data_IF_988290912127
#
_entry.id   IF_988290912127
#
_cell.length_a   1.000
_cell.length_b   1.000
_cell.length_c   1.000
_cell.angle_alpha   90.00
_cell.angle_beta   90.00
_cell.angle_gamma   90.00
#
_symmetry.space_group_name_H-M   'P 1'
#
loop_
_entity.id
_entity.type
_entity.pdbx_description
1 polymer ?
#
# COMPACT_ATOMS: atom_id res chain seq x y z
N UNK A 1 -87.99 22.08 -14.09
CA UNK A 1 -86.89 21.31 -14.70
C UNK A 1 -85.93 21.97 -14.30
N UNK A 2 -85.00 20.81 -12.78
CA UNK A 2 -83.78 21.39 -12.25
C UNK A 2 -82.15 20.32 -12.51
N UNK A 3 -81.68 21.19 -13.19
CA UNK A 3 -80.70 20.21 -13.47
C UNK A 3 -79.45 20.29 -12.41
N UNK A 4 -79.64 18.86 -11.62
CA UNK A 4 -78.49 18.53 -10.38
C UNK A 4 -76.85 18.42 -11.25
N UNK A 5 -76.24 19.74 -10.61
CA UNK A 5 -74.70 19.41 -11.34
C UNK A 5 -73.98 18.48 -10.09
N UNK A 6 -73.65 17.51 -10.50
CA UNK A 6 -72.62 16.30 -9.75
C UNK A 6 -71.44 17.11 -9.59
N UNK A 7 -70.73 17.43 -8.30
CA UNK A 7 -69.18 17.74 -7.90
C UNK A 7 -68.60 16.79 -7.76
N UNK A 8 -67.70 16.01 -8.66
CA UNK A 8 -66.95 14.71 -8.62
C UNK A 8 -65.62 15.49 -7.83
N UNK A 9 -64.90 15.03 -6.47
CA UNK A 9 -64.16 15.42 -5.32
C UNK A 9 -63.47 14.60 -6.06
N UNK A 10 -61.96 14.56 -6.81
CA UNK A 10 -60.74 13.34 -6.85
C UNK A 10 -59.82 13.83 -5.48
N UNK A 11 -60.44 12.97 -4.97
CA UNK A 11 -58.85 12.17 -3.84
C UNK A 11 -57.71 12.14 -4.75
N UNK A 12 -56.91 13.01 -4.18
CA UNK A 12 -56.08 12.31 -4.93
C UNK A 12 -54.85 12.03 -3.72
N UNK A 13 -55.08 10.76 -3.59
CA UNK A 13 -54.18 10.11 -2.33
C UNK A 13 -52.33 10.33 -2.57
N UNK A 14 -51.86 11.08 -2.41
CA UNK A 14 -50.45 11.30 -2.36
C UNK A 14 -49.80 10.36 -1.80
N UNK A 15 -49.83 9.26 -1.78
CA UNK A 15 -48.67 7.88 -1.42
C UNK A 15 -47.43 8.38 -1.37
N UNK A 16 -46.88 9.38 -0.27
CA UNK A 16 -45.79 9.60 0.13
C UNK A 16 -44.97 8.55 0.26
N UNK A 17 -44.36 7.76 -0.71
CA UNK A 17 -43.01 6.33 -0.32
C UNK A 17 -42.07 7.55 0.21
N UNK A 18 -41.91 7.58 1.26
CA UNK A 18 -40.93 7.69 1.90
C UNK A 18 -39.58 6.78 1.70
N UNK A 19 -38.72 6.82 0.81
CA UNK A 19 -38.14 6.19 0.90
C UNK A 19 -37.21 5.84 2.40
N UNK A 20 -37.68 5.22 3.19
CA UNK A 20 -36.66 4.74 4.32
C UNK A 20 -35.58 4.25 3.61
N UNK A 21 -34.18 5.71 3.75
CA UNK A 21 -32.86 5.24 3.31
C UNK A 21 -32.21 4.93 4.44
N UNK A 22 -32.23 4.18 4.84
CA UNK A 22 -31.46 2.96 6.27
C UNK A 22 -30.06 3.22 6.13
N UNK A 23 -29.61 4.30 6.78
CA UNK A 23 -28.19 5.04 6.63
C UNK A 23 -27.42 3.81 6.64
N UNK A 24 -26.76 3.16 5.86
CA UNK A 24 -25.87 2.32 5.59
C UNK A 24 -24.85 2.25 7.29
N UNK A 25 -24.96 1.75 8.15
CA UNK A 25 -24.05 1.81 9.06
C UNK A 25 -22.40 1.93 9.17
N UNK A 26 -22.23 3.48 9.40
CA UNK A 26 -20.79 3.83 9.72
C UNK A 26 -20.19 2.74 10.02
N UNK A 27 -19.18 2.38 9.26
CA UNK A 27 -18.30 1.10 10.21
C UNK A 27 -17.44 1.86 11.11
N UNK A 28 -17.58 1.11 12.54
CA UNK A 28 -16.45 1.85 13.28
C UNK A 28 -15.29 2.10 13.18
N UNK A 29 -14.87 3.06 13.83
CA UNK A 29 -13.16 4.00 13.51
C UNK A 29 -12.33 2.65 14.35
N UNK A 30 -10.95 2.27 13.71
CA UNK A 30 -10.81 1.46 14.35
C UNK A 30 -9.75 2.17 15.37
N UNK A 31 -10.33 3.48 15.98
CA UNK A 31 -9.60 4.77 16.41
C UNK A 31 -7.87 4.86 16.81
N UNK A 32 -7.17 4.51 15.47
CA UNK A 32 -5.60 5.05 15.09
C UNK A 32 -5.40 6.24 15.48
N UNK A 33 -4.45 6.38 16.66
CA UNK A 33 -3.70 7.38 17.53
C UNK A 33 -2.72 7.91 16.63
N UNK A 34 -1.69 7.10 15.54
CA UNK A 34 -0.42 7.59 14.93
C UNK A 34 -0.77 8.79 14.06
N UNK A 35 -0.14 9.53 14.04
CA UNK A 35 -0.11 10.48 12.99
C UNK A 35 -0.75 11.13 11.72
N UNK A 36 0.00 9.59 11.00
CA UNK A 36 -0.61 9.63 9.71
C UNK A 36 -0.87 7.55 9.88
N UNK A 37 -1.96 7.09 9.29
CA UNK A 37 -2.28 5.83 8.47
C UNK A 37 -3.15 5.37 7.46
N UNK A 38 -2.61 4.56 6.63
CA UNK A 38 -3.61 3.87 5.32
C UNK A 38 -3.51 2.87 5.69
N UNK A 39 -4.40 1.86 5.00
CA UNK A 39 -4.89 0.68 4.62
C UNK A 39 -5.21 0.51 3.33
N UNK A 40 -4.73 -0.05 2.84
CA UNK A 40 -4.86 -0.59 1.57
C UNK A 40 -5.11 -1.99 1.21
N UNK A 41 -6.14 -2.38 -0.03
CA UNK A 41 -6.03 -3.70 -0.13
C UNK A 41 -5.10 -3.97 -1.86
N UNK A 42 -3.89 -4.70 -1.59
CA UNK A 42 -2.73 -4.89 -2.39
C UNK A 42 -3.27 -4.95 -3.97
N UNK A 43 -4.09 -6.08 -4.18
CA UNK A 43 -4.56 -6.33 -5.67
C UNK A 43 -4.94 -4.99 -6.30
N UNK A 44 -6.17 -4.48 -5.93
CA UNK A 44 -6.71 -3.44 -6.94
C UNK A 44 -6.75 -2.40 -6.07
N UNK A 45 -5.84 -1.73 -4.80
CA UNK A 45 -5.47 -0.57 -4.70
C UNK A 45 -6.52 0.13 -4.01
N UNK A 46 -7.68 -0.40 -3.94
CA UNK A 46 -8.60 -0.03 -3.03
C UNK A 46 -7.88 0.91 -1.35
N UNK A 47 -8.33 2.07 -1.15
CA UNK A 47 -8.02 2.72 0.28
C UNK A 47 -9.38 2.46 1.05
N UNK A 48 -9.47 1.53 2.07
CA UNK A 48 -9.89 1.06 3.21
C UNK A 48 -9.97 1.47 4.21
N UNK A 49 -8.96 2.62 4.57
CA UNK A 49 -8.93 3.31 5.84
C UNK A 49 -7.80 4.49 5.15
N UNK A 50 -7.87 6.26 6.29
CA UNK A 50 -7.25 7.15 5.56
C UNK A 50 -7.37 7.90 6.89
N UNK A 51 -6.01 7.77 7.41
CA UNK A 51 -5.81 9.21 8.05
C UNK A 51 -4.41 9.95 7.79
N UNK A 52 -4.90 11.51 7.63
CA UNK A 52 -3.87 12.48 7.10
C UNK A 52 -2.74 11.78 6.17
N UNK A 53 -2.97 11.23 4.99
CA UNK A 53 -2.25 10.06 4.52
C UNK A 53 -1.32 10.60 3.68
N UNK A 54 -1.59 12.14 3.00
CA UNK A 54 -1.21 13.28 2.48
C UNK A 54 0.23 14.11 3.18
N UNK A 55 0.18 13.79 4.82
CA UNK A 55 1.08 14.90 4.99
C UNK A 55 2.14 13.96 5.62
N UNK A 56 3.25 15.32 5.00
CA UNK A 56 4.57 14.80 4.88
C UNK A 56 5.35 14.77 6.49
N UNK A 57 5.61 13.70 6.30
CA UNK A 57 6.29 13.27 8.13
C UNK A 57 6.97 12.80 8.01
N UNK A 58 8.54 12.81 9.09
CA UNK A 58 9.34 12.44 9.02
C UNK A 58 9.43 10.78 9.44
N UNK A 59 9.76 10.18 8.38
CA UNK A 59 9.13 8.47 8.25
C UNK A 59 10.53 7.24 8.29
N UNK A 60 11.03 8.46 9.18
CA UNK A 60 12.82 7.31 9.80
C UNK A 60 13.15 5.98 8.65
N UNK A 61 13.20 4.82 9.23
CA UNK A 61 14.25 3.57 8.21
C UNK A 61 13.14 2.97 7.46
N UNK A 62 11.89 3.77 7.47
CA UNK A 62 11.07 3.43 6.41
C UNK A 62 11.55 3.67 4.60
N UNK A 63 12.30 5.08 4.99
CA UNK A 63 13.37 5.05 3.34
C UNK A 63 13.75 4.59 2.83
N UNK A 64 14.32 3.01 3.52
CA UNK A 64 14.76 1.88 3.09
C UNK A 64 14.23 0.98 1.79
N UNK A 65 12.97 1.04 2.53
CA UNK A 65 11.66 0.67 1.08
C UNK A 65 12.68 1.54 -0.30
N UNK A 66 12.89 2.32 -0.62
CA UNK A 66 12.76 3.11 -1.62
C UNK A 66 14.37 3.11 -2.26
N UNK A 67 15.30 2.73 -1.01
CA UNK A 67 16.54 2.26 -0.96
C UNK A 67 17.19 0.67 -1.95
N UNK A 68 16.43 -0.04 -1.09
CA UNK A 68 15.93 -1.49 -1.85
C UNK A 68 15.29 -1.36 -3.21
N UNK A 69 14.11 -0.81 -3.09
CA UNK A 69 13.55 -0.71 -4.30
C UNK A 69 14.90 -0.38 -5.58
N UNK A 70 15.45 0.39 -5.62
CA UNK A 70 16.27 1.10 -6.25
C UNK A 70 17.35 -0.12 -6.39
N UNK A 71 17.75 -1.36 -5.49
CA UNK A 71 18.52 -2.24 -5.29
C UNK A 71 17.79 -3.22 -6.42
N UNK A 72 16.78 -3.91 -6.04
CA UNK A 72 15.97 -4.67 -6.86
C UNK A 72 15.72 -4.38 -8.54
N UNK A 73 15.42 -3.48 -8.75
CA UNK A 73 15.48 -2.74 -10.00
C UNK A 73 16.77 -2.77 -10.83
N UNK A 74 17.98 -2.58 -10.25
CA UNK A 74 18.85 -2.84 -10.98
C UNK A 74 19.64 -3.82 -10.93
N UNK A 75 19.17 -4.95 -10.36
CA UNK A 75 19.09 -6.52 -10.62
C UNK A 75 18.71 -7.01 -11.41
N UNK A 76 17.21 -6.60 -11.82
CA UNK A 76 16.28 -6.66 -12.21
C UNK A 76 17.00 -6.61 -13.89
N UNK A 77 17.41 -5.26 -14.30
CA UNK A 77 17.99 -4.59 -15.40
C UNK A 77 19.69 -5.36 -15.60
N UNK A 78 19.79 -6.02 -14.83
CA UNK A 78 21.35 -6.70 -15.15
C UNK A 78 22.30 -5.82 -14.28
N UNK A 79 22.53 -5.12 -13.76
CA UNK A 79 23.37 -4.02 -13.61
C UNK A 79 24.06 -4.35 -11.91
N UNK A 80 23.28 -5.35 -11.02
CA UNK A 80 23.77 -5.97 -10.15
C UNK A 80 23.43 -6.96 -10.04
N UNK A 81 24.78 -8.32 -9.09
CA UNK A 81 23.73 -9.41 -9.17
C UNK A 81 23.86 -9.75 -7.42
N UNK A 82 23.09 -10.65 -7.55
CA UNK A 82 22.99 -10.69 -5.69
C UNK A 82 24.24 -11.25 -4.98
N UNK A 83 24.71 -12.69 -5.92
CA UNK A 83 26.06 -12.75 -5.97
C UNK A 83 27.16 -11.80 -5.82
N UNK A 84 27.05 -10.58 -6.30
CA UNK A 84 28.41 -9.52 -6.16
C UNK A 84 28.98 -9.26 -5.08
N UNK A 85 30.22 -9.28 -5.09
CA UNK A 85 31.11 -9.02 -4.13
C UNK A 85 30.91 -7.35 -3.82
N UNK A 86 30.87 -6.78 -2.85
CA UNK A 86 31.12 -5.28 -2.95
C UNK A 86 32.35 -5.29 -1.71
N UNK A 87 32.78 -3.92 -1.72
CA UNK A 87 33.76 -3.56 -0.49
C UNK A 87 33.42 -2.52 -0.07
N UNK A 88 33.45 -2.16 1.11
CA UNK A 88 32.61 -0.90 2.06
C UNK A 88 33.61 -0.21 1.70
N UNK A 89 33.49 1.11 1.10
CA UNK A 89 34.32 2.22 1.42
C UNK A 89 34.24 3.52 2.66
N UNK A 90 35.56 3.59 2.75
CA UNK A 90 35.02 4.84 3.67
C UNK A 90 34.29 6.26 3.26
N UNK A 91 34.24 6.87 2.22
CA UNK A 91 32.72 7.45 2.13
C UNK A 91 31.37 6.80 1.85
N UNK A 92 31.18 5.93 2.04
CA UNK A 92 29.83 5.11 2.30
C UNK A 92 29.77 5.15 3.68
N UNK A 93 30.54 4.92 4.79
CA UNK A 93 30.59 5.08 6.16
C UNK A 93 30.64 6.37 6.35
N UNK A 94 31.16 7.22 5.90
CA UNK A 94 30.86 8.45 6.81
C UNK A 94 29.97 9.11 7.08
N UNK A 95 29.91 10.10 8.37
CA UNK A 95 28.74 10.95 8.35
C UNK A 95 27.36 10.61 9.01
N UNK A 96 27.77 8.76 9.44
CA UNK A 96 26.77 7.67 10.19
C UNK A 96 26.50 8.11 11.38
N UNK A 97 25.69 8.23 12.53
CA UNK A 97 26.01 8.42 13.58
C UNK A 97 26.02 6.66 14.47
N UNK A 98 27.35 6.87 15.28
CA UNK A 98 27.39 5.60 16.08
C UNK A 98 26.42 4.94 16.65
N UNK A 99 25.06 5.54 17.49
CA UNK A 99 24.31 4.68 18.30
C UNK A 99 22.93 4.56 16.99
N UNK A 100 23.48 4.58 15.50
CA UNK A 100 22.19 3.90 14.77
C UNK A 100 22.49 2.51 14.51
N UNK A 101 21.23 2.13 13.51
CA UNK A 101 21.08 0.92 13.22
C UNK A 101 22.37 0.23 12.62
N UNK A 102 23.37 -0.62 12.63
CA UNK A 102 24.58 -0.83 12.19
C UNK A 102 24.72 -2.44 12.16
N UNK A 103 25.05 -2.82 10.64
CA UNK A 103 25.79 -4.42 11.11
C UNK A 103 27.05 -4.56 11.31
N UNK A 104 27.77 -3.69 11.84
CA UNK A 104 29.21 -3.42 12.26
C UNK A 104 30.08 -3.67 10.93
N UNK A 105 29.89 -3.11 9.65
CA UNK A 105 30.75 -3.23 8.68
C UNK A 105 31.78 -1.78 8.47
N UNK A 106 32.95 -2.56 8.14
CA UNK A 106 33.93 -1.77 8.31
C UNK A 106 34.61 -1.41 7.24
N UNK A 107 35.45 -0.76 7.23
CA UNK A 107 36.31 -0.06 5.24
C UNK A 107 36.96 -1.28 5.21
N UNK A 108 36.72 -1.38 4.01
CA UNK A 108 37.44 -2.65 3.34
C UNK A 108 37.05 -3.97 3.79
N UNK A 109 36.12 -3.78 4.34
CA UNK A 109 34.85 -5.20 4.73
C UNK A 109 34.11 -5.51 3.08
N UNK A 110 34.58 -6.49 3.15
CA UNK A 110 34.01 -7.47 1.39
C UNK A 110 32.60 -8.22 1.70
N UNK A 111 31.17 -7.74 1.41
CA UNK A 111 29.87 -8.90 1.27
C UNK A 111 29.22 -8.73 0.04
N UNK A 112 28.71 -9.36 -0.05
CA UNK A 112 27.39 -9.81 -1.43
C UNK A 112 26.81 -8.53 -1.47
N UNK A 113 26.01 -8.35 -2.63
CA UNK A 113 24.82 -7.67 -2.40
C UNK A 113 23.70 -8.00 -1.94
N UNK A 114 23.47 -9.02 -1.66
CA UNK A 114 22.25 -10.05 -1.19
C UNK A 114 22.96 -9.87 0.54
N UNK A 115 24.03 -10.06 0.82
CA UNK A 115 24.12 -10.04 3.01
C UNK A 115 24.00 -8.49 3.21
N UNK A 116 24.08 -7.44 1.68
CA UNK A 116 24.34 -6.35 2.71
C UNK A 116 22.88 -5.50 2.44
N UNK A 117 21.91 -6.45 1.33
CA UNK A 117 20.39 -6.24 1.21
C UNK A 117 19.72 -6.98 3.01
N UNK A 118 20.15 -7.66 2.94
CA UNK A 118 19.61 -8.31 4.43
C UNK A 118 19.91 -7.51 5.66
N UNK A 119 21.53 -7.28 5.56
CA UNK A 119 22.05 -6.13 6.82
C UNK A 119 20.68 -5.71 6.42
N UNK A 120 20.32 -4.71 5.51
CA UNK A 120 19.35 -3.17 5.44
C UNK A 120 18.06 -3.27 6.06
N UNK A 121 17.61 -4.57 5.42
CA UNK A 121 16.07 -5.11 5.15
C UNK A 121 15.67 -5.43 7.03
N UNK A 122 16.75 -6.47 7.38
CA UNK A 122 16.08 -7.45 8.81
C UNK A 122 16.80 -6.93 9.75
N UNK A 123 17.93 -5.85 9.95
CA UNK A 123 18.03 -5.30 11.28
C UNK A 123 18.41 -3.48 10.88
N UNK A 124 18.06 -3.28 9.88
CA UNK A 124 18.31 -1.88 9.80
C UNK A 124 19.37 -1.45 9.35
N UNK A 125 20.02 -1.94 8.99
CA UNK A 125 21.58 -1.29 9.09
C UNK A 125 21.71 0.00 8.04
N UNK A 126 22.59 1.09 8.77
CA UNK A 126 22.47 2.45 8.08
C UNK A 126 23.44 2.48 6.78
N UNK A 127 24.39 1.70 7.25
CA UNK A 127 25.78 1.96 6.40
C UNK A 127 25.58 0.76 4.99
N UNK A 128 24.64 0.13 4.78
CA UNK A 128 24.86 -1.12 3.75
C UNK A 128 23.48 0.08 2.90
N UNK A 129 23.29 1.03 3.15
CA UNK A 129 21.80 1.77 2.39
C UNK A 129 23.57 2.66 1.25
N UNK A 130 23.89 3.19 2.21
CA UNK A 130 25.21 3.85 1.28
C UNK A 130 26.41 2.87 0.50
N UNK A 131 26.72 2.00 1.16
CA UNK A 131 27.41 1.13 -0.09
C UNK A 131 26.63 0.31 -1.09
N UNK A 132 25.56 0.13 -0.91
CA UNK A 132 24.45 -0.33 -2.14
C UNK A 132 24.66 1.04 -3.12
N UNK A 133 24.10 2.53 -2.24
CA UNK A 133 23.94 3.15 -3.14
C UNK A 133 25.03 4.01 -3.93
N UNK A 134 26.34 3.88 -3.14
CA UNK A 134 27.78 4.11 -3.89
C UNK A 134 27.94 3.45 -4.73
N UNK A 135 27.67 2.26 -4.60
CA UNK A 135 27.79 0.97 -5.86
C UNK A 135 27.21 0.84 -6.52
N UNK A 136 26.41 1.31 -6.66
CA UNK A 136 25.19 1.30 -7.75
C UNK A 136 25.30 3.05 -8.84
N UNK A 137 25.59 3.62 -8.69
CA UNK A 137 25.25 5.39 -8.53
C UNK A 137 26.60 6.26 -8.66
N UNK A 138 27.67 5.32 -8.04
CA UNK A 138 29.21 5.93 -7.98
C UNK A 138 29.55 7.06 -6.96
N UNK A 139 27.98 7.35 -6.22
CA UNK A 139 28.23 8.34 -5.20
C UNK A 139 26.98 8.48 -3.82
N UNK A 140 27.28 8.31 -2.92
CA UNK A 140 25.75 8.34 -1.91
C UNK A 140 24.83 9.57 -2.56
N UNK A 141 25.02 10.88 -3.21
CA UNK A 141 24.50 12.16 -3.01
C UNK A 141 23.71 11.43 -4.82
N UNK A 142 24.66 11.00 -5.63
CA UNK A 142 24.05 10.22 -7.12
C UNK A 142 22.87 9.37 -6.57
N UNK A 143 22.76 8.48 -5.68
CA UNK A 143 21.93 7.72 -4.93
C UNK A 143 20.87 8.09 -4.50
N UNK A 144 20.99 9.69 -3.73
CA UNK A 144 20.01 10.00 -3.41
C UNK A 144 18.99 11.36 -4.63
N UNK A 145 19.73 11.46 -5.14
CA UNK A 145 19.12 12.20 -6.70
C UNK A 145 17.94 10.82 -7.23
N UNK A 146 18.80 9.45 -7.39
CA UNK A 146 17.63 8.93 -7.95
C UNK A 146 16.50 8.22 -7.33
N UNK A 147 16.94 7.95 -5.71
CA UNK A 147 15.29 8.11 -5.26
C UNK A 147 14.39 8.89 -5.55
N UNK A 148 15.09 10.44 -6.04
CA UNK A 148 13.83 11.79 -5.59
C UNK A 148 13.20 11.90 -6.95
N UNK A 149 14.23 10.84 -8.05
CA UNK A 149 13.86 11.10 -9.60
C UNK A 149 12.63 9.89 -9.50
N UNK A 150 12.95 8.34 -8.97
CA UNK A 150 12.16 7.46 -9.06
C UNK A 150 10.57 7.35 -7.70
N UNK A 151 10.97 8.01 -7.08
CA UNK A 151 9.60 8.89 -6.06
C UNK A 151 8.57 9.48 -7.53
N UNK A 152 9.02 10.42 -8.14
CA UNK A 152 8.34 11.23 -8.93
C UNK A 152 7.59 10.24 -10.36
N UNK A 153 8.51 9.12 -10.66
CA UNK A 153 8.32 8.31 -11.39
C UNK A 153 7.00 7.25 -10.89
N UNK A 154 7.06 7.21 -10.24
CA UNK A 154 6.30 6.18 -8.49
C UNK A 154 5.05 7.40 -8.83
N UNK A 155 4.60 8.82 -9.18
CA UNK A 155 3.48 9.70 -8.63
C UNK A 155 3.68 10.14 -7.10
N UNK A 156 4.80 9.76 -6.58
CA UNK A 156 4.95 10.54 -5.30
C UNK A 156 4.94 12.39 -5.51
N UNK A 157 4.02 12.69 -4.16
CA UNK A 157 3.71 14.21 -5.04
C UNK A 157 4.27 14.72 -3.09
N UNK A 158 4.51 13.94 -2.17
CA UNK A 158 4.82 14.47 -0.97
C UNK A 158 5.99 13.58 0.04
N UNK A 159 6.93 13.49 -0.95
CA UNK A 159 8.31 12.70 -0.89
C UNK A 159 9.38 13.55 -1.48
N UNK A 160 10.68 13.73 -0.29
CA UNK A 160 11.81 14.50 -0.62
C UNK A 160 12.70 13.71 0.00
N UNK A 161 13.77 12.71 -0.10
CA UNK A 161 14.71 11.95 0.39
C UNK A 161 16.46 12.52 0.13
N UNK A 162 16.63 13.28 1.50
CA UNK A 162 17.47 13.74 1.46
C UNK A 162 18.97 12.73 2.06
N UNK A 163 18.92 12.08 2.46
CA UNK A 163 19.34 11.00 2.25
C UNK A 163 19.05 9.62 1.99
N UNK A 164 19.70 8.55 2.29
CA UNK A 164 19.41 6.69 2.15
C UNK A 164 18.55 6.25 3.17
N UNK A 165 18.81 6.73 3.88
CA UNK A 165 18.82 5.65 5.60
C UNK A 165 17.36 6.37 6.51
N UNK A 166 16.82 7.48 6.10
CA UNK A 166 16.28 7.52 7.02
C UNK A 166 16.35 8.44 8.29
N UNK A 167 17.41 8.54 8.87
CA UNK A 167 17.85 9.57 9.45
C UNK A 167 17.55 10.83 9.16
N UNK A 168 17.30 11.60 10.93
CA UNK A 168 16.77 12.55 10.68
C UNK A 168 17.43 13.63 10.31
N UNK A 169 16.93 14.38 9.28
CA UNK A 169 17.46 15.28 7.94
C UNK A 169 16.68 16.35 7.74
N UNK A 170 17.18 17.77 7.61
CA UNK A 170 16.23 18.77 7.01
C UNK A 170 15.88 18.19 5.71
N UNK A 171 14.63 18.53 4.97
CA UNK A 171 14.08 18.21 3.84
C UNK A 171 13.98 17.06 3.54
N UNK A 172 14.42 15.36 4.25
CA UNK A 172 13.70 14.17 4.55
C UNK A 172 12.62 14.22 4.79
N UNK A 173 11.31 13.71 4.09
CA UNK A 173 10.28 13.20 4.66
C UNK A 173 9.18 12.69 3.32
N UNK A 174 8.25 12.09 3.56
CA UNK A 174 7.48 11.26 2.58
C UNK A 174 6.24 11.64 4.15
N UNK A 175 5.16 10.89 2.65
CA UNK A 175 3.64 10.75 3.26
C UNK A 175 3.29 9.43 2.87
N UNK A 176 2.06 8.68 3.72
CA UNK A 176 2.03 7.41 4.30
C UNK A 176 1.16 7.06 3.01
N UNK A 177 0.33 7.71 2.14
CA UNK A 177 0.36 7.62 0.75
C UNK A 177 1.35 6.96 -0.21
N UNK A 178 2.51 7.71 -0.43
CA UNK A 178 4.23 8.35 -0.76
C UNK A 178 4.44 6.64 -1.01
N UNK A 179 4.82 6.55 0.51
CA UNK A 179 5.29 4.87 1.20
C UNK A 179 4.62 3.73 0.54
N UNK A 180 3.17 3.82 0.74
CA UNK A 180 2.35 2.60 -0.36
C UNK A 180 2.75 2.67 -1.31
N UNK A 181 3.13 3.63 -2.25
CA UNK A 181 2.92 3.53 -3.72
C UNK A 181 4.70 3.18 -4.13
N UNK A 182 5.89 3.37 -3.22
CA UNK A 182 6.79 2.61 -2.75
C UNK A 182 6.53 1.66 -3.07
N UNK A 183 6.09 1.24 -1.76
CA UNK A 183 6.15 -0.31 -1.39
C UNK A 183 5.72 -1.20 -2.56
N UNK A 184 4.36 -0.87 -3.11
CA UNK A 184 3.81 -1.68 -4.22
C UNK A 184 4.18 -2.08 -5.47
N UNK A 185 5.59 -0.87 -5.43
CA UNK A 185 5.85 -1.47 -6.51
C UNK A 185 7.38 -2.43 -5.96
N UNK A 186 7.91 -2.00 -4.36
CA UNK A 186 9.12 -3.00 -3.94
C UNK A 186 8.27 -4.69 -3.66
N UNK A 187 6.82 -4.63 -3.12
CA UNK A 187 6.29 -5.98 -3.31
C UNK A 187 6.60 -6.88 -4.23
N UNK A 188 6.70 -6.29 -5.47
CA UNK A 188 6.32 -6.95 -6.80
C UNK A 188 7.93 -8.16 -6.98
N UNK A 189 8.95 -7.44 -6.33
CA UNK A 189 10.19 -8.66 -6.34
C UNK A 189 10.11 -9.58 -5.20
N UNK A 190 10.11 -10.77 -5.42
CA UNK A 190 10.25 -11.91 -4.75
C UNK A 190 10.98 -11.85 -3.57
N UNK A 191 12.15 -11.50 -3.86
CA UNK A 191 13.51 -11.85 -3.42
C UNK A 191 13.53 -10.27 -1.70
N UNK A 192 12.92 -9.14 -2.24
CA UNK A 192 12.41 -8.23 -1.41
C UNK A 192 12.01 -9.00 -0.12
N UNK A 193 10.40 -9.58 -0.69
CA UNK A 193 9.33 -10.06 0.02
C UNK A 193 10.47 -11.40 1.22
N UNK A 194 11.09 -11.89 0.16
CA UNK A 194 11.46 -12.92 1.49
C UNK A 194 12.40 -12.18 2.22
N UNK A 195 13.22 -11.66 2.30
CA UNK A 195 14.15 -10.58 2.80
C UNK A 195 13.75 -10.27 3.83
N UNK A 196 12.45 -9.17 3.46
CA UNK A 196 11.63 -8.70 4.68
C UNK A 196 10.86 -9.29 5.68
N UNK A 197 10.86 -10.99 5.36
CA UNK A 197 9.91 -11.56 6.12
C UNK A 197 10.98 -12.77 7.03
N UNK A 198 12.13 -12.26 6.83
CA UNK A 198 12.90 -13.33 7.07
C UNK A 198 13.39 -12.94 8.81
N UNK A 199 13.07 -13.67 9.53
CA UNK A 199 12.84 -13.40 11.07
C UNK A 199 14.63 -13.56 11.48
N UNK A 200 15.60 -14.70 10.90
CA UNK A 200 16.91 -14.11 11.33
C UNK A 200 17.36 -14.69 9.99
N UNK A 201 19.02 -14.49 9.94
CA UNK A 201 19.47 -14.54 8.79
C UNK A 201 21.17 -14.03 9.20
N UNK A 202 22.27 -15.64 8.88
CA UNK A 202 23.44 -15.36 9.27
C UNK A 202 24.49 -15.00 7.87
N UNK A 203 24.86 -14.28 8.43
CA UNK A 203 26.25 -13.77 7.66
C UNK A 203 27.69 -14.61 7.86
N UNK A 204 28.59 -15.14 7.30
CA UNK A 204 29.41 -16.35 7.77
C UNK A 204 30.58 -15.18 7.94
N UNK A 205 31.72 -15.35 8.15
CA UNK A 205 32.70 -14.13 8.44
C UNK A 205 33.28 -13.82 7.05
N UNK A 206 34.01 -12.85 7.35
CA UNK A 206 34.21 -11.64 6.14
C UNK A 206 35.94 -11.83 6.16
N UNK A 207 36.20 -11.05 5.08
CA UNK A 207 38.02 -10.87 4.89
C UNK A 207 38.47 -9.75 6.35
N UNK A 208 37.06 -9.27 7.30
CA UNK A 208 37.71 -8.37 8.13
C UNK A 208 37.04 -8.67 9.71
N UNK A 209 36.01 -10.24 9.65
CA UNK A 209 35.67 -10.41 11.04
C UNK A 209 36.02 -12.07 10.97
N UNK A 210 36.29 -12.44 11.73
CA UNK A 210 36.34 -14.07 11.88
C UNK A 210 35.09 -14.70 12.58
N UNK A 211 34.11 -13.46 13.01
CA UNK A 211 32.68 -14.03 13.58
C UNK A 211 31.58 -14.47 12.80
N UNK A 212 30.82 -14.72 12.95
CA UNK A 212 29.30 -14.81 12.22
C UNK A 212 28.76 -13.91 12.72
N UNK A 213 27.94 -13.14 11.93
CA UNK A 213 26.76 -12.28 12.29
C UNK A 213 25.42 -12.87 12.24
N UNK A 214 25.03 -12.47 13.16
CA UNK A 214 23.28 -13.28 13.15
C UNK A 214 22.16 -11.96 13.01
N UNK A 215 21.86 -11.83 12.35
CA UNK A 215 20.90 -10.72 12.36
C UNK A 215 19.48 -11.22 12.57
N UNK A 216 18.92 -10.57 13.25
CA UNK A 216 17.49 -10.99 14.13
C UNK A 216 16.43 -9.56 13.40
N UNK A 217 15.69 -9.95 12.98
CA UNK A 217 14.32 -9.57 12.62
C UNK A 217 13.97 -7.67 13.52
N UNK A 218 13.84 -6.53 13.26
CA UNK A 218 13.26 -5.60 13.87
C UNK A 218 11.86 -5.64 13.87
N UNK A 219 11.34 -6.40 13.08
CA UNK A 219 9.43 -6.30 13.01
C UNK A 219 9.00 -7.37 13.90
N UNK A 220 8.41 -6.61 14.81
CA UNK A 220 7.72 -7.45 15.72
C UNK A 220 6.51 -8.59 15.48
N UNK A 221 6.01 -7.95 14.15
CA UNK A 221 4.80 -8.38 13.71
C UNK A 221 5.28 -9.95 13.33
N UNK A 222 6.16 -10.16 12.76
CA UNK A 222 6.68 -11.78 12.36
C UNK A 222 7.60 -12.44 13.65
N UNK A 223 8.77 -11.45 14.28
CA UNK A 223 9.52 -12.08 15.52
C UNK A 223 9.26 -11.55 16.69
N UNK A 224 9.32 -12.83 17.60
CA UNK A 224 9.54 -11.91 18.90
C UNK A 224 10.94 -11.88 19.12
N UNK A 225 11.79 -11.90 18.30
CA UNK A 225 13.13 -11.61 19.18
C UNK A 225 13.50 -10.67 19.70
N UNK A 226 13.54 -9.24 19.29
CA UNK A 226 13.37 -7.91 19.66
C UNK A 226 12.31 -7.86 20.93
N UNK A 227 11.06 -7.98 20.68
CA UNK A 227 10.21 -7.44 20.99
C UNK A 227 8.73 -8.70 21.20
N UNK A 228 8.52 -9.26 22.54
CA UNK A 228 7.15 -10.18 22.26
C UNK A 228 5.80 -9.31 22.28
N UNK A 229 5.00 -10.31 22.13
CA UNK A 229 3.79 -9.95 22.19
C UNK A 229 2.84 -9.36 21.09
N UNK A 230 3.69 -9.11 20.15
CA UNK A 230 3.33 -8.56 18.93
C UNK A 230 2.89 -9.43 17.33
N UNK A 231 2.99 -10.50 17.16
CA UNK A 231 3.16 -11.56 16.59
C UNK A 231 1.71 -11.69 15.65
N UNK A 232 1.69 -11.37 14.75
CA UNK A 232 0.08 -11.06 14.16
C UNK A 232 0.01 -12.11 12.71
N UNK A 233 -0.77 -12.67 12.89
CA UNK A 233 -0.99 -14.17 12.01
C UNK A 233 -1.13 -13.49 10.64
N UNK A 234 -0.58 -14.44 9.28
CA UNK A 234 -0.54 -14.15 8.06
C UNK A 234 0.45 -12.61 8.10
N UNK A 235 0.92 -11.60 8.65
CA UNK A 235 2.06 -10.55 8.70
C UNK A 235 3.33 -11.13 7.83
N UNK A 236 3.42 -10.22 6.82
CA UNK A 236 4.45 -10.03 5.86
C UNK A 236 5.39 -9.32 5.97
N UNK A 237 6.48 -9.21 6.44
CA UNK A 237 7.29 -7.65 6.62
C UNK A 237 6.81 -6.76 6.94
N UNK A 238 6.63 -5.08 6.57
CA UNK A 238 7.77 -4.93 5.61
C UNK A 238 9.03 -4.42 6.00
N UNK A 239 8.93 -3.03 6.67
CA UNK A 239 9.99 -2.68 7.46
C UNK A 239 9.44 -1.26 8.40
N UNK A 240 10.21 -1.42 9.92
CA UNK A 240 9.87 -0.28 11.17
C UNK A 240 11.09 0.50 10.69
N UNK A 241 10.92 1.82 11.45
CA UNK A 241 11.40 3.17 11.36
C UNK A 241 11.15 3.49 12.81
N UNK A 242 12.16 4.16 13.64
CA UNK A 242 11.61 5.08 14.62
C UNK A 242 13.57 6.31 14.66
N UNK A 243 12.88 7.61 14.70
CA UNK A 243 13.92 8.06 15.35
C UNK A 243 13.26 9.22 16.52
N UNK A 244 13.38 10.22 16.94
CA UNK A 244 12.73 10.79 17.72
C UNK A 244 11.78 11.85 16.94
N UNK A 245 12.18 12.21 16.07
CA UNK A 245 11.30 13.35 15.14
C UNK A 245 10.39 12.38 14.43
N UNK A 246 10.83 11.07 13.77
CA UNK A 246 9.58 10.67 13.39
C UNK A 246 8.64 9.42 14.20
N UNK A 247 8.52 9.49 15.42
CA UNK A 247 8.17 8.47 16.88
C UNK A 247 8.15 6.75 15.71
N UNK A 248 7.47 6.18 16.29
CA UNK A 248 7.19 4.86 15.54
C UNK A 248 6.74 4.68 14.18
N UNK A 249 7.19 4.26 13.01
CA UNK A 249 7.06 3.81 12.12
C UNK A 249 6.84 2.89 11.46
N UNK A 250 6.14 2.41 10.61
CA UNK A 250 5.87 0.62 10.19
C UNK A 250 4.83 0.71 9.04
N UNK A 251 5.69 0.14 8.06
CA UNK A 251 5.18 -0.22 6.80
C UNK A 251 4.95 -2.19 6.65
N UNK A 252 4.01 -2.23 6.94
CA UNK A 252 3.59 -3.75 6.56
C UNK A 252 2.57 -4.40 5.87
N UNK A 253 2.48 -5.55 5.41
CA UNK A 253 1.31 -6.23 4.85
C UNK A 253 0.96 -7.31 5.66
N UNK A 254 -0.53 -8.03 5.36
CA UNK A 254 -0.88 -9.08 5.66
C UNK A 254 -1.43 -9.96 5.04
N UNK A 255 -1.38 -11.00 4.91
CA UNK A 255 -2.55 -12.27 3.78
C UNK A 255 -3.53 -12.85 5.00
N UNK A 256 -4.57 -12.56 4.49
CA UNK A 256 -5.80 -13.86 5.42
C UNK A 256 -6.43 -14.29 3.82
N UNK A 257 -6.56 -15.55 3.89
CA UNK A 257 -7.07 -16.64 2.64
C UNK A 257 -6.46 -15.96 1.15
N UNK A 258 -7.43 -15.24 0.34
CA UNK A 258 -6.63 -15.15 -0.76
C UNK A 258 -6.62 -13.15 -0.81
N UNK A 259 -6.70 -12.43 0.23
CA UNK A 259 -6.81 -11.19 0.43
C UNK A 259 -5.20 -10.66 1.11
N UNK A 260 -4.74 -9.43 0.15
CA UNK A 260 -3.22 -9.02 0.88
C UNK A 260 -3.71 -7.84 1.10
N UNK A 261 -3.68 -7.44 2.31
CA UNK A 261 -3.72 -5.35 2.70
C UNK A 261 -2.20 -5.22 2.81
N UNK A 262 -1.83 -3.88 2.81
CA UNK A 262 -0.66 -3.40 3.10
C UNK A 262 -0.84 -1.95 3.60
N UNK A 263 -0.68 -2.15 5.10
CA UNK A 263 -0.54 -0.87 6.40
C UNK A 263 0.60 -0.32 6.19
N UNK A 264 -0.01 1.17 5.96
CA UNK A 264 1.33 2.62 6.73
C UNK A 264 1.23 3.01 7.36
N UNK A 265 1.80 3.18 8.65
CA UNK A 265 1.61 3.92 10.28
C UNK A 265 2.90 4.79 10.49
N UNK A 266 2.31 5.88 10.59
CA UNK A 266 3.38 6.62 10.95
C UNK A 266 3.82 7.90 12.04
N UNK A 267 4.24 7.74 12.91
CA UNK A 267 4.29 8.68 14.20
C UNK A 267 3.78 8.28 15.19
N UNK A 268 3.33 6.27 14.94
CA UNK A 268 3.03 6.19 16.76
C UNK A 268 3.74 6.36 17.56
N UNK A 269 3.10 6.14 18.88
CA UNK A 269 4.08 6.63 20.05
C UNK A 269 4.83 5.50 20.47
N UNK A 270 5.31 4.97 21.51
CA UNK A 270 5.83 4.32 22.33
C UNK A 270 5.68 4.45 23.86
N UNK A 271 5.01 4.11 24.22
CA UNK A 271 3.63 4.29 25.36
C UNK A 271 4.35 3.23 26.72
N UNK A 272 4.83 4.05 27.68
CA UNK A 272 5.29 3.53 28.84
C UNK A 272 4.11 2.57 29.58
N UNK A 273 4.18 1.06 29.77
CA UNK A 273 3.40 0.03 30.39
C UNK A 273 2.91 0.23 31.85
N UNK A 274 1.68 0.62 32.17
CA UNK A 274 1.42 0.72 33.30
C UNK A 274 2.12 0.15 35.11
N UNK A 275 2.35 -0.77 34.48
CA UNK A 275 3.24 -1.83 35.64
C UNK A 275 4.75 -1.47 35.53
N UNK A 276 5.00 -0.60 34.78
CA UNK A 276 6.61 -0.57 34.75
C UNK A 276 7.76 -1.20 33.88
N UNK A 277 7.01 -2.18 33.63
CA UNK A 277 7.62 -3.19 32.62
C UNK A 277 8.10 -3.35 31.21
N UNK A 278 8.15 -1.95 31.03
CA UNK A 278 8.97 -2.03 29.66
C UNK A 278 7.37 -1.00 28.31
N UNK A 279 7.83 -1.14 27.27
CA UNK A 279 7.03 -0.71 26.79
C UNK A 279 5.97 -0.35 25.72
N UNK A 280 4.73 -0.48 25.37
CA UNK A 280 4.14 -0.50 24.23
C UNK A 280 4.47 0.18 22.79
N UNK A 281 4.78 -0.52 22.26
CA UNK A 281 5.04 0.12 20.57
C UNK A 281 3.74 0.39 19.47
N UNK A 282 3.37 1.41 19.61
CA UNK A 282 1.97 1.29 18.91
C UNK A 282 1.79 1.18 17.26
N UNK A 283 2.72 1.11 16.43
CA UNK A 283 2.86 1.26 16.12
C UNK A 283 2.41 -0.24 15.34
N UNK A 284 2.72 -1.52 15.84
CA UNK A 284 2.85 -2.58 16.06
C UNK A 284 1.16 -2.86 16.16
N UNK A 285 0.74 -2.41 17.63
CA UNK A 285 -0.49 -2.88 17.88
C UNK A 285 -1.83 -1.99 16.98
N UNK A 286 -1.29 -1.09 16.40
CA UNK A 286 -2.24 -0.04 15.33
C UNK A 286 -2.40 -0.64 13.94
N UNK A 287 -1.01 -0.96 13.67
CA UNK A 287 -1.07 -2.12 12.29
C UNK A 287 -2.00 -3.46 12.27
N UNK A 288 -1.61 -4.28 13.48
CA UNK A 288 -2.46 -4.80 13.67
C UNK A 288 -4.01 -4.86 13.70
N UNK A 289 -4.51 -3.87 14.22
CA UNK A 289 -5.87 -3.13 14.24
C UNK A 289 -6.37 -2.63 13.16
N UNK A 290 -5.66 -2.37 12.38
CA UNK A 290 -6.29 -2.15 11.35
C UNK A 290 -6.42 -3.23 10.02
N UNK A 291 -5.27 -3.92 10.07
CA UNK A 291 -5.25 -5.69 9.39
C UNK A 291 -6.57 -6.36 9.96
N UNK A 292 -6.81 -6.40 11.27
CA UNK A 292 -7.75 -6.63 11.81
C UNK A 292 -9.46 -6.11 11.13
N UNK A 293 -9.75 -5.24 11.22
CA UNK A 293 -10.88 -4.15 10.71
C UNK A 293 -10.82 -4.07 9.12
N UNK A 294 -9.46 -4.46 8.62
CA UNK A 294 -9.82 -4.49 7.32
C UNK A 294 -10.49 -5.91 6.66
N UNK A 295 -9.61 -6.69 6.88
CA UNK A 295 -10.22 -8.00 6.95
C UNK A 295 -11.71 -8.32 7.66
N UNK A 296 -11.98 -7.87 8.78
CA UNK A 296 -13.22 -8.27 9.02
C UNK A 296 -14.51 -7.45 8.73
N UNK A 297 -14.34 -5.93 7.89
CA UNK A 297 -15.20 -5.39 7.55
C UNK A 297 -15.15 -5.55 6.14
N UNK A 298 -14.03 -5.63 5.37
CA UNK A 298 -14.35 -5.31 3.76
C UNK A 298 -13.88 -7.39 3.02
N UNK A 299 -14.73 -7.08 2.17
CA UNK A 299 -14.84 -8.02 1.35
C UNK A 299 -14.99 -8.04 -0.24
N UNK A 300 -14.37 -8.73 -1.09
CA UNK A 300 -14.53 -8.79 -2.63
C UNK A 300 -16.19 -9.01 -2.67
N UNK A 301 -16.92 -7.82 -3.39
CA UNK A 301 -18.18 -8.41 -4.23
C UNK A 301 -18.54 -8.10 -5.76
N UNK A 302 -19.17 -8.47 -5.98
CA UNK A 302 -19.09 -8.71 -7.99
C UNK A 302 -20.24 -7.16 -7.72
N UNK A 303 -19.46 -6.47 -8.55
CA UNK A 303 -20.16 -5.47 -8.76
C UNK A 303 -20.54 -5.41 -10.17
N UNK A 304 -20.45 -6.21 -11.26
CA UNK A 304 -20.59 -5.81 -12.42
C UNK A 304 -20.58 -8.05 -12.94
N UNK A 305 -21.35 -8.17 -13.51
CA UNK A 305 -21.72 -9.35 -14.58
C UNK A 305 -21.62 -9.83 -16.04
N UNK A 306 -20.83 -10.14 -16.38
CA UNK A 306 -20.95 -10.21 -18.31
C UNK A 306 -22.29 -10.27 -19.04
N UNK A 307 -23.06 -11.54 -17.77
CA UNK A 307 -24.22 -11.71 -18.58
C UNK A 307 -25.34 -10.55 -18.35
N UNK A 308 -25.42 -9.56 -17.38
CA UNK A 308 -26.06 -8.90 -17.14
C UNK A 308 -26.68 -8.29 -18.16
N UNK A 309 -27.82 -7.63 -18.92
CA UNK A 309 -28.20 -6.81 -19.84
C UNK A 309 -27.96 -5.71 -19.33
N UNK A 310 -27.41 -4.38 -19.49
CA UNK A 310 -27.31 -3.00 -19.16
C UNK A 310 -28.79 -2.33 -20.15
N UNK A 311 -28.26 -2.44 -21.23
CA UNK A 311 -29.25 -2.28 -22.40
C UNK A 311 -29.42 -2.35 -23.55
N UNK A 312 -30.67 -2.01 -24.62
CA UNK A 312 -30.85 -2.47 -25.80
C UNK A 312 -30.55 -0.82 -26.31
N UNK A 313 -29.77 -0.92 -27.35
CA UNK A 313 -29.22 0.56 -28.40
C UNK A 313 -29.64 0.57 -29.76
N UNK A 314 -30.33 1.04 -30.08
CA UNK A 314 -30.93 1.40 -31.42
C UNK A 314 -29.89 0.79 -32.07
N UNK A 315 -29.88 0.33 -33.45
CA UNK A 315 -29.31 0.08 -34.82
C UNK A 315 -29.94 0.33 -36.24
N UNK A 316 -29.51 1.62 -36.76
CA UNK A 316 -29.48 2.52 -38.09
C UNK A 316 -28.51 1.59 -38.93
N UNK A 317 -29.08 1.63 -40.01
CA UNK A 317 -28.46 1.08 -41.58
C UNK A 317 -28.33 -0.88 -41.30
N UNK A 318 -29.27 -1.24 -40.44
CA UNK A 318 -29.29 -2.81 -40.26
C UNK A 318 -31.08 -3.25 -40.99
N UNK A 319 -30.95 -4.38 -41.65
CA UNK A 319 -31.78 -4.92 -42.06
C UNK A 319 -32.57 -5.86 -41.33
N UNK A 320 -31.48 -6.47 -40.40
CA UNK A 320 -31.83 -8.08 -39.73
C UNK A 320 -32.27 -7.18 -38.25
N UNK A 321 -32.26 -6.43 -37.87
CA UNK A 321 -32.02 -5.73 -36.32
C UNK A 321 -32.47 -4.32 -36.30
N UNK A 322 -33.41 -4.29 -35.39
CA UNK A 322 -34.00 -2.61 -34.74
C UNK A 322 -32.93 -2.08 -33.17
N UNK A 323 -32.48 -3.24 -32.63
CA UNK A 323 -31.78 -3.21 -31.16
C UNK A 323 -30.76 -4.32 -31.39
N UNK A 324 -29.36 -3.67 -30.47
CA UNK A 324 -28.53 -4.89 -30.18
C UNK A 324 -28.41 -4.83 -28.18
N UNK A 325 -28.63 -5.95 -28.13
CA UNK A 325 -28.52 -6.04 -26.53
C UNK A 325 -26.94 -5.28 -25.89
N UNK A 326 -26.60 -4.93 -24.46
CA UNK A 326 -25.65 -4.50 -24.66
C UNK A 326 -25.14 -4.97 -23.26
N UNK A 327 -24.12 -5.48 -23.20
CA UNK A 327 -23.58 -5.96 -21.71
C UNK A 327 -22.22 -5.87 -21.71
N UNK A 328 -21.54 -5.52 -19.87
CA UNK A 328 -20.49 -5.35 -19.14
C UNK A 328 -19.45 -6.29 -20.14
N UNK A 329 -18.32 -6.08 -20.57
CA UNK A 329 -17.11 -6.66 -21.59
C UNK A 329 -16.84 -7.79 -20.53
N UNK A 330 -16.52 -7.67 -19.32
CA UNK A 330 -16.20 -8.62 -18.38
C UNK A 330 -16.95 -8.92 -17.08
N UNK A 331 -17.26 -9.45 -15.76
CA UNK A 331 -17.50 -9.50 -15.12
C UNK A 331 -16.62 -8.90 -13.79
N UNK A 332 -16.93 -7.56 -12.71
CA UNK A 332 -15.74 -7.13 -11.63
C UNK A 332 -16.18 -7.17 -10.55
N UNK A 333 -15.43 -7.49 -9.58
CA UNK A 333 -15.66 -7.27 -8.12
C UNK A 333 -14.66 -6.09 -7.86
N UNK A 334 -15.24 -5.41 -6.84
CA UNK A 334 -14.54 -4.31 -5.60
C UNK A 334 -14.75 -4.72 -4.30
N UNK A 335 -13.57 -3.98 -4.09
CA UNK A 335 -13.66 -4.41 -2.19
C UNK A 335 -14.22 -3.52 -1.38
N UNK A 336 -15.33 -3.59 -0.87
CA UNK A 336 -16.74 -3.24 -0.65
C UNK A 336 -16.66 -3.48 1.30
N UNK A 337 -17.40 -2.37 2.13
CA UNK A 337 -17.95 -3.60 3.22
C UNK A 337 -18.89 -4.58 3.70
N UNK A 338 -18.78 -5.34 3.69
CA UNK A 338 -19.64 -6.48 3.87
C UNK A 338 -20.88 -6.73 3.90
N UNK A 339 -21.45 -5.63 4.37
CA UNK A 339 -22.59 -5.23 4.72
C UNK A 339 -23.00 -4.41 3.68
N UNK A 340 -22.86 -4.28 3.06
CA UNK A 340 -23.37 -2.73 1.45
C UNK A 340 -24.32 -3.40 0.75
N UNK A 341 -25.15 -3.30 0.63
CA UNK A 341 -25.87 -3.61 -0.37
C UNK A 341 -25.47 -2.92 -1.86
N UNK A 342 -25.00 -3.91 -2.65
CA UNK A 342 -24.56 -3.46 -3.96
C UNK A 342 -25.30 -3.01 -4.86
N UNK A 343 -26.65 -3.19 -4.93
CA UNK A 343 -27.90 -3.00 -5.36
C UNK A 343 -28.08 -1.09 -5.53
N UNK A 344 -27.32 -0.89 -4.27
CA UNK A 344 -27.06 0.78 -3.94
C UNK A 344 -25.89 1.46 -4.35
N UNK A 345 -25.00 0.93 -5.35
CA UNK A 345 -24.16 1.37 -5.55
C UNK A 345 -25.01 2.42 -7.28
N UNK A 346 -23.69 3.71 -7.00
CA UNK A 346 -24.69 3.99 -8.15
C UNK A 346 -23.67 3.99 -9.51
N UNK A 347 -24.80 3.79 -10.43
CA UNK A 347 -24.04 3.11 -12.41
C UNK A 347 -24.25 4.26 -13.16
N UNK A 348 -23.56 4.21 -13.61
CA UNK A 348 -23.62 5.65 -14.92
C UNK A 348 -23.38 4.55 -16.32
N UNK A 349 -24.10 4.89 -16.86
CA UNK A 349 -24.01 4.29 -18.66
C UNK A 349 -23.99 5.41 -19.58
N UNK A 350 -22.41 5.58 -20.06
CA UNK A 350 -22.03 5.98 -21.11
C UNK A 350 -22.32 5.64 -22.54
N UNK A 351 -22.96 6.24 -23.69
CA UNK A 351 -22.97 5.04 -24.91
C UNK A 351 -22.18 6.66 -25.79
N UNK A 352 -21.36 5.57 -26.79
CA UNK A 352 -20.17 6.37 -27.49
C UNK A 352 -20.85 6.85 -28.31
N UNK A 353 -22.25 6.36 -28.59
CA UNK A 353 -23.12 7.02 -30.04
C UNK A 353 -24.91 6.66 -29.12
N UNK A 354 -25.70 7.12 -29.52
CA UNK A 354 -27.31 6.96 -28.47
C UNK A 354 -27.83 5.89 -29.97
N UNK A 355 -27.23 5.77 -30.99
CA UNK A 355 -27.66 4.96 -31.90
C UNK A 355 -26.07 4.49 -32.73
N UNK A 356 -26.14 2.80 -32.70
CA UNK A 356 -25.17 2.35 -33.49
C UNK A 356 -25.50 2.35 -34.72
N UNK A 357 -23.86 2.17 -35.58
CA UNK A 357 -24.30 1.83 -37.01
C UNK A 357 -23.73 0.53 -37.28
N UNK A 358 -24.64 -0.35 -37.96
CA UNK A 358 -24.34 -1.70 -38.78
C UNK A 358 -23.20 -1.00 -40.15
N UNK A 359 -22.15 -2.40 -39.79
CA UNK A 359 -22.31 -3.36 -39.47
C UNK A 359 -21.52 -3.47 -37.88
N UNK A 360 -22.33 -4.05 -37.20
CA UNK A 360 -21.68 -4.60 -35.67
C UNK A 360 -21.39 -6.04 -35.33
N UNK A 361 -20.84 -6.21 -34.91
CA UNK A 361 -20.44 -7.84 -34.22
C UNK A 361 -20.40 -7.89 -32.65
N UNK A 362 -20.79 -9.31 -31.91
CA UNK A 362 -20.19 -9.17 -30.95
C UNK A 362 -19.14 -9.09 -30.65
N UNK A 363 -18.95 -8.30 -28.98
CA UNK A 363 -17.55 -7.64 -28.47
C UNK A 363 -17.23 -6.29 -28.93
N UNK A 364 -17.94 -5.74 -29.98
CA UNK A 364 -17.73 -4.31 -30.29
C UNK A 364 -18.07 -3.45 -29.07
N UNK A 365 -17.52 -2.18 -28.82
CA UNK A 365 -17.64 -1.51 -27.68
C UNK A 365 -18.58 -0.76 -28.33
N UNK A 366 -19.84 -0.30 -27.37
CA UNK A 366 -20.79 0.66 -27.82
C UNK A 366 -21.07 1.56 -26.68
N UNK A 367 -20.05 1.62 -25.51
CA UNK A 367 -19.45 2.74 -24.62
C UNK A 367 -19.21 2.32 -23.03
N UNK A 368 -19.53 2.85 -22.27
CA UNK A 368 -18.74 2.55 -20.91
C UNK A 368 -19.87 2.26 -19.85
N UNK A 369 -20.03 1.36 -18.74
CA UNK A 369 -20.41 1.38 -17.55
C UNK A 369 -19.60 1.76 -16.26
N UNK A 370 -19.55 2.81 -15.71
CA UNK A 370 -18.99 3.41 -14.35
C UNK A 370 -20.22 2.70 -12.91
N UNK A 371 -19.68 2.26 -11.68
CA UNK A 371 -19.84 1.50 -10.83
C UNK A 371 -18.95 2.73 -9.87
N UNK A 372 -20.13 3.61 -9.16
CA UNK A 372 -18.98 4.16 -7.69
C UNK A 372 -19.97 4.04 -6.56
N UNK A 373 -19.32 3.83 -5.32
CA UNK A 373 -19.32 4.25 -4.07
C UNK A 373 -19.04 5.38 -3.53
N UNK A 374 -19.69 6.35 -2.72
CA UNK A 374 -19.36 7.56 -2.64
C UNK A 374 -18.74 8.27 -2.89
N UNK A 375 -16.96 8.66 -2.60
CA UNK A 375 -15.97 9.50 -3.85
C UNK A 375 -15.27 8.49 -4.58
N UNK A 376 -15.17 7.02 -4.54
CA UNK A 376 -14.61 5.90 -4.79
C UNK A 376 -15.32 5.44 -6.18
N UNK A 377 -15.06 5.40 -7.50
CA UNK A 377 -15.30 4.88 -8.41
C UNK A 377 -14.35 3.26 -8.93
#
# INVERSE_FOLDING_TARGET
MKIRRFIAVFLSALILCGVLTVPAAALEDPAIRAKAALLVEAETGTVLYDKNIHDELSIASTTKIMSALLVFEAIDRGELRLDQQVTATATALRGLPEDGSTADIVEGETLTVEQLLYCMLVISANETCNILGETLCGSVDAFVARMNQRAQELGCKNTHFANTTGLTQSGHYSSAYDLYLITREAIKHEDFMTMVNTKSYEIPPTNKTEEERVLHSTNALISNWRLAGYLYSGAQGIKTGSTDAAGQCLVSSAVRGSRTLISVVLGAEKVEKENGSGYIVESFTETARLFDWGFDNFAPQQVLDENELIQEVPVALSKQVSTVAVHPAESADAMLPKDLDVSALTRTVTLDNETALAPIAAGDRLGEITVSYGDTT
#
